data_IF_772561563794
#
_entry.id   IF_772561563794
#
_cell.length_a   1.000
_cell.length_b   1.000
_cell.length_c   1.000
_cell.angle_alpha   90.00
_cell.angle_beta   90.00
_cell.angle_gamma   90.00
#
_symmetry.space_group_name_H-M   'P 1'
#
loop_
_entity.id
_entity.type
_entity.pdbx_description
1 polymer ?
#
# COMPACT_ATOMS: atom_id res chain seq x y z
N UNK A 1 -4.71 -50.71 -72.93
CA UNK A 1 -3.65 -50.50 -73.57
C UNK A 1 -2.89 -48.93 -73.24
N UNK A 2 -1.73 -48.83 -72.73
CA UNK A 2 -1.15 -47.22 -72.54
C UNK A 2 -2.08 -46.04 -72.27
N UNK A 3 -2.02 -45.44 -71.02
CA UNK A 3 -0.17 -45.03 -70.00
C UNK A 3 0.13 -43.53 -71.02
N UNK A 4 0.50 -42.92 -69.64
CA UNK A 4 0.87 -40.98 -70.12
C UNK A 4 0.39 -40.19 -71.08
N UNK A 5 -0.06 -38.95 -70.79
CA UNK A 5 0.69 -37.92 -70.15
C UNK A 5 -0.39 -36.72 -69.53
N UNK A 6 0.01 -35.86 -68.83
CA UNK A 6 1.29 -35.51 -67.88
C UNK A 6 0.85 -34.19 -66.98
N UNK A 7 1.62 -33.43 -66.06
CA UNK A 7 1.04 -32.02 -65.48
C UNK A 7 0.29 -31.75 -64.60
N UNK A 8 0.62 -31.69 -63.33
CA UNK A 8 0.27 -30.78 -62.09
C UNK A 8 1.02 -29.22 -62.71
N UNK A 9 0.09 -28.05 -61.62
CA UNK A 9 0.13 -27.99 -60.39
C UNK A 9 -0.92 -27.30 -59.26
N UNK A 10 -0.61 -27.53 -58.27
CA UNK A 10 -1.24 -25.96 -57.13
C UNK A 10 -2.45 -25.98 -57.06
N UNK A 11 -3.05 -26.40 -55.28
CA UNK A 11 -3.32 -25.05 -54.58
C UNK A 11 -4.86 -24.84 -54.77
N UNK A 12 -5.92 -25.16 -54.52
CA UNK A 12 -6.89 -24.48 -53.68
C UNK A 12 -7.51 -25.44 -52.67
N UNK A 13 -8.26 -24.92 -51.41
CA UNK A 13 -8.96 -25.51 -50.96
C UNK A 13 -8.53 -26.41 -49.16
N UNK A 14 -7.29 -25.72 -49.41
CA UNK A 14 -6.87 -25.72 -47.42
C UNK A 14 -6.82 -24.46 -46.29
N UNK A 15 -8.08 -23.95 -46.43
CA UNK A 15 -8.26 -22.62 -45.89
C UNK A 15 -8.31 -23.02 -44.28
N UNK A 16 -7.13 -23.29 -43.72
CA UNK A 16 -7.42 -23.53 -42.16
C UNK A 16 -8.63 -22.42 -41.49
N UNK A 17 -9.45 -23.80 -40.79
CA UNK A 17 -10.26 -22.94 -39.85
C UNK A 17 -9.32 -22.56 -38.54
N UNK A 18 -8.22 -21.82 -38.74
CA UNK A 18 -7.76 -21.39 -37.31
C UNK A 18 -9.10 -20.47 -36.97
N UNK A 19 -9.57 -21.29 -35.57
CA UNK A 19 -10.13 -20.72 -34.52
C UNK A 19 -9.08 -19.12 -33.70
N UNK A 20 -10.05 -18.04 -34.42
CA UNK A 20 -8.87 -17.37 -33.28
C UNK A 20 -9.29 -16.72 -32.53
N UNK A 21 -8.69 -17.26 -31.57
CA UNK A 21 -9.22 -17.55 -29.80
C UNK A 21 -8.59 -16.04 -29.53
N UNK A 22 -9.68 -15.08 -29.43
CA UNK A 22 -9.71 -13.79 -29.25
C UNK A 22 -9.58 -14.21 -27.83
N UNK A 23 -8.55 -12.86 -27.53
CA UNK A 23 -8.12 -13.50 -26.18
C UNK A 23 -9.16 -13.21 -25.16
N UNK A 24 -9.36 -14.38 -24.79
CA UNK A 24 -10.66 -14.48 -23.80
C UNK A 24 -10.46 -13.02 -22.41
N UNK A 25 -11.41 -12.30 -22.59
CA UNK A 25 -11.24 -10.99 -21.44
C UNK A 25 -12.33 -11.72 -20.31
N UNK A 26 -11.28 -11.90 -19.77
CA UNK A 26 -11.16 -12.38 -17.83
C UNK A 26 -12.72 -11.66 -18.00
N UNK A 27 -13.64 -12.60 -17.22
CA UNK A 27 -14.95 -12.16 -16.99
C UNK A 27 -15.38 -12.42 -15.67
N UNK A 28 -15.17 -10.96 -14.84
CA UNK A 28 -15.40 -10.95 -13.62
C UNK A 28 -16.66 -11.86 -13.12
N UNK A 29 -16.41 -11.87 -11.58
CA UNK A 29 -17.65 -12.98 -10.91
C UNK A 29 -18.50 -11.05 -10.21
N UNK A 30 -20.19 -11.60 -10.83
CA UNK A 30 -21.15 -10.78 -11.00
C UNK A 30 -21.18 -10.34 -9.39
N UNK A 31 -21.30 -9.68 -8.12
CA UNK A 31 -21.20 -8.84 -6.94
C UNK A 31 -22.93 -8.93 -7.00
N UNK A 32 -24.11 -9.25 -5.98
CA UNK A 32 -24.66 -8.08 -5.74
C UNK A 32 -25.13 -7.25 -4.49
N UNK A 33 -24.58 -6.22 -5.23
CA UNK A 33 -24.57 -4.84 -3.54
C UNK A 33 -25.51 -4.74 -3.57
N UNK A 34 -26.41 -4.09 -1.85
CA UNK A 34 -27.10 -3.74 -1.27
C UNK A 34 -27.39 -2.34 -1.85
N UNK A 35 -28.26 -1.72 -1.77
CA UNK A 35 -28.93 -0.63 -2.45
C UNK A 35 -29.59 0.22 -1.34
N UNK A 36 -29.79 -0.19 -0.24
CA UNK A 36 -30.82 0.62 0.92
C UNK A 36 -29.39 1.17 1.56
N UNK A 37 -28.06 1.28 1.74
CA UNK A 37 -27.12 2.04 1.99
C UNK A 37 -25.81 2.19 1.34
N UNK A 38 -25.90 3.75 1.02
CA UNK A 38 -25.17 4.62 0.34
C UNK A 38 -23.49 3.95 0.71
N UNK A 39 -23.35 3.82 1.68
CA UNK A 39 -21.92 3.23 2.56
C UNK A 39 -21.31 1.40 2.25
N UNK A 40 -22.58 1.04 2.48
CA UNK A 40 -22.18 -0.61 1.99
C UNK A 40 -22.51 -1.00 0.87
N UNK A 41 -23.09 -0.15 -0.25
CA UNK A 41 -23.25 0.31 -1.69
C UNK A 41 -21.73 0.21 -2.19
N UNK A 42 -21.04 1.27 -2.19
CA UNK A 42 -19.83 1.89 -2.28
C UNK A 42 -18.84 0.60 -1.46
N UNK A 43 -19.12 0.40 -0.62
CA UNK A 43 -17.73 -0.26 0.15
C UNK A 43 -18.32 -1.98 -0.65
N UNK A 44 -19.49 -2.31 -1.08
CA UNK A 44 -19.29 -3.65 -2.06
C UNK A 44 -19.04 -3.39 -3.77
N UNK A 45 -19.25 -2.50 -4.23
CA UNK A 45 -18.62 -1.73 -4.96
C UNK A 45 -16.84 -1.70 -4.87
N UNK A 46 -16.13 -1.65 -4.68
CA UNK A 46 -15.12 -1.30 -4.36
C UNK A 46 -14.48 -3.09 -3.88
N UNK A 47 -15.45 -3.77 -3.11
CA UNK A 47 -15.33 -5.02 -2.88
C UNK A 47 -15.03 -5.84 -4.25
N UNK A 48 -15.95 -5.87 -5.50
CA UNK A 48 -16.14 -6.35 -6.81
C UNK A 48 -14.84 -5.77 -7.53
N UNK A 49 -14.31 -4.79 -7.26
CA UNK A 49 -13.08 -4.07 -8.37
C UNK A 49 -11.97 -5.06 -7.54
N UNK A 50 -12.07 -5.24 -6.35
CA UNK A 50 -10.82 -6.36 -5.57
C UNK A 50 -11.00 -7.60 -5.98
N UNK A 51 -12.27 -8.31 -6.23
CA UNK A 51 -12.46 -9.20 -6.17
C UNK A 51 -12.06 -9.40 -7.99
N UNK A 52 -12.24 -8.65 -9.05
CA UNK A 52 -12.20 -8.65 -10.34
C UNK A 52 -10.80 -8.84 -10.65
N UNK A 53 -9.82 -7.55 -9.97
CA UNK A 53 -8.43 -7.67 -9.83
C UNK A 53 -8.17 -9.28 -9.50
N UNK A 54 -8.26 -9.71 -8.64
CA UNK A 54 -7.63 -10.94 -7.86
C UNK A 54 -8.02 -12.48 -8.74
N UNK A 55 -9.33 -12.28 -9.51
CA UNK A 55 -9.62 -13.40 -10.97
C UNK A 55 -8.89 -12.75 -12.30
N UNK A 56 -8.97 -11.03 -12.58
CA UNK A 56 -8.03 -10.97 -13.59
C UNK A 56 -7.08 -9.89 -13.44
N UNK A 57 -5.46 -10.29 -13.28
CA UNK A 57 -4.52 -9.76 -12.92
C UNK A 57 -4.26 -8.56 -14.01
N UNK A 58 -4.55 -8.48 -15.17
CA UNK A 58 -4.59 -7.26 -15.83
C UNK A 58 -5.63 -6.42 -15.96
N UNK A 59 -6.71 -6.76 -15.40
CA UNK A 59 -8.17 -5.44 -14.88
C UNK A 59 -7.17 -4.47 -13.51
N UNK A 60 -7.39 -3.46 -14.10
CA UNK A 60 -7.17 -2.23 -13.27
C UNK A 60 -8.37 -1.81 -12.33
N UNK A 61 -8.58 -2.06 -11.29
CA UNK A 61 -9.75 -1.76 -10.60
C UNK A 61 -9.95 -0.10 -10.53
N UNK A 62 -11.29 0.05 -10.07
CA UNK A 62 -11.77 1.42 -10.35
C UNK A 62 -12.19 1.89 -9.07
N UNK A 63 -11.49 1.86 -7.80
CA UNK A 63 -11.96 2.15 -6.99
C UNK A 63 -12.79 3.72 -6.83
N UNK A 64 -13.80 3.93 -6.11
CA UNK A 64 -14.82 5.48 -5.86
C UNK A 64 -14.14 5.58 -3.93
N UNK A 65 -14.45 6.96 -3.61
CA UNK A 65 -14.19 7.44 -2.28
C UNK A 65 -15.62 6.79 -1.95
N UNK A 66 -15.93 6.16 -0.70
CA UNK A 66 -17.40 5.79 0.05
C UNK A 66 -17.46 6.75 1.06
N UNK A 67 -18.88 7.49 1.03
CA UNK A 67 -19.65 8.61 2.54
C UNK A 67 -19.30 8.15 3.78
N UNK A 68 -19.03 9.06 4.78
CA UNK A 68 -18.61 8.20 5.67
C UNK A 68 -20.07 8.38 6.40
N UNK A 69 -21.10 7.83 7.20
CA UNK A 69 -21.88 7.95 8.05
C UNK A 69 -21.52 7.85 9.50
N UNK A 70 -21.96 9.35 10.24
CA UNK A 70 -23.25 10.20 9.91
C UNK A 70 -23.26 10.89 8.66
N UNK A 71 -23.75 11.57 7.72
CA UNK A 71 -23.92 12.35 6.71
C UNK A 71 -23.12 13.92 7.88
N UNK A 72 -21.70 14.11 7.19
CA UNK A 72 -21.35 15.69 7.04
C UNK A 72 -22.14 16.95 6.03
N UNK A 73 -22.90 17.23 6.94
CA UNK A 73 -23.46 18.27 6.65
C UNK A 73 -22.95 19.67 5.81
N UNK A 74 -22.60 19.19 4.50
CA UNK A 74 -21.47 20.42 3.80
C UNK A 74 -22.86 20.45 2.50
N UNK A 75 -23.78 20.35 2.18
CA UNK A 75 -24.42 21.05 1.16
C UNK A 75 -25.27 22.27 1.34
N UNK A 76 -24.54 23.23 0.80
CA UNK A 76 -25.40 24.71 0.51
C UNK A 76 -25.87 24.44 -0.63
N UNK A 77 -26.96 24.71 -0.70
CA UNK A 77 -28.51 24.14 -1.61
C UNK A 77 -27.87 24.81 -3.00
N UNK A 78 -27.34 24.17 -3.82
CA UNK A 78 -26.62 24.72 -5.24
C UNK A 78 -27.91 24.39 -6.66
N UNK A 79 -28.90 25.10 -5.92
CA UNK A 79 -30.09 25.01 -7.06
C UNK A 79 -29.31 26.49 -8.20
N UNK A 80 -28.44 26.27 -9.10
CA UNK A 80 -27.74 26.87 -9.87
C UNK A 80 -28.37 26.17 -11.14
N UNK A 81 -29.35 27.17 -11.51
CA UNK A 81 -29.42 27.46 -13.34
C UNK A 81 -27.84 28.08 -13.58
N UNK A 82 -27.59 27.27 -14.87
CA UNK A 82 -26.30 27.57 -15.31
C UNK A 82 -26.10 29.48 -15.79
N UNK A 83 -25.77 29.98 -15.08
CA UNK A 83 -25.53 31.28 -15.40
C UNK A 83 -23.56 31.60 -15.90
N UNK A 84 -24.50 32.73 -16.92
CA UNK A 84 -22.64 33.04 -17.73
C UNK A 84 -21.90 33.43 -16.74
N UNK A 85 -20.44 33.31 -17.58
CA UNK A 85 -18.80 34.05 -16.55
C UNK A 85 -18.88 35.48 -16.39
N UNK A 86 -19.09 35.52 -15.27
CA UNK A 86 -18.91 36.90 -14.57
C UNK A 86 -17.78 37.31 -14.31
N UNK A 87 -17.20 38.20 -15.14
CA UNK A 87 -15.38 38.46 -14.03
C UNK A 87 -15.07 38.61 -12.91
N UNK A 88 -14.10 38.20 -12.57
CA UNK A 88 -13.50 38.63 -10.84
C UNK A 88 -13.99 39.42 -10.14
N UNK A 89 -14.09 39.60 -9.12
CA UNK A 89 -14.34 40.80 -8.04
C UNK A 89 -13.04 41.59 -8.17
N UNK A 90 -12.95 42.86 -7.99
CA UNK A 90 -11.81 43.82 -7.50
C UNK A 90 -11.66 43.77 -6.16
N UNK A 91 -10.69 43.27 -6.20
CA UNK A 91 -9.94 43.42 -4.19
C UNK A 91 -10.65 44.62 -3.08
N UNK A 92 -11.41 44.19 -2.32
CA UNK A 92 -11.43 45.53 -0.80
C UNK A 92 -10.45 44.26 -0.22
N UNK A 93 -10.31 45.58 0.69
CA UNK A 93 -9.54 45.47 1.22
C UNK A 93 -9.51 44.71 3.02
N UNK A 94 -10.75 43.81 3.10
CA UNK A 94 -11.49 43.23 4.14
C UNK A 94 -11.55 41.59 4.08
N UNK A 95 -10.92 40.71 2.74
CA UNK A 95 -11.44 39.58 2.09
C UNK A 95 -10.60 38.94 3.41
N UNK A 96 -11.17 37.95 4.23
CA UNK A 96 -10.23 37.26 4.96
C UNK A 96 -10.48 35.98 4.61
N UNK A 97 -9.31 35.19 4.43
CA UNK A 97 -9.69 33.08 3.65
C UNK A 97 -9.68 32.59 4.78
N UNK A 98 -10.42 31.66 4.99
CA UNK A 98 -10.34 30.36 6.19
C UNK A 98 -9.36 29.73 6.30
N UNK A 99 -9.12 29.19 7.42
CA UNK A 99 -7.83 28.15 7.48
C UNK A 99 -8.41 26.83 7.56
N UNK A 100 -8.03 26.25 6.44
CA UNK A 100 -7.88 24.85 5.97
C UNK A 100 -7.73 23.99 6.55
N UNK A 101 -7.67 23.22 7.42
CA UNK A 101 -7.35 22.08 8.19
C UNK A 101 -7.19 20.74 7.32
N UNK A 102 -6.14 20.03 7.14
CA UNK A 102 -5.92 19.10 6.46
C UNK A 102 -4.99 18.15 7.05
N UNK A 103 -5.57 16.75 6.70
CA UNK A 103 -5.24 15.65 6.77
C UNK A 103 -3.61 15.58 6.61
N UNK A 104 -2.63 15.60 7.66
CA UNK A 104 -1.21 15.33 7.67
C UNK A 104 -0.93 14.15 7.33
N UNK A 105 -0.83 13.78 6.05
CA UNK A 105 -0.73 12.48 5.02
C UNK A 105 -0.53 12.92 3.80
N UNK A 106 0.67 12.76 3.52
CA UNK A 106 1.29 13.30 1.95
C UNK A 106 0.71 12.00 0.84
N UNK A 107 0.34 11.87 -0.41
CA UNK A 107 -0.19 13.83 -1.10
C UNK A 107 -1.30 14.58 -0.65
N UNK A 108 -2.44 13.64 0.22
CA UNK A 108 -3.57 14.36 0.72
C UNK A 108 -3.18 16.06 1.53
N UNK A 109 -2.19 15.77 1.74
CA UNK A 109 -2.19 16.87 2.74
C UNK A 109 -1.61 18.59 1.84
N UNK A 110 -1.17 18.00 0.85
CA UNK A 110 -0.64 19.45 -0.21
C UNK A 110 -1.99 19.42 -1.07
N UNK A 111 -2.87 18.45 -1.88
CA UNK A 111 -3.75 18.54 -2.46
C UNK A 111 -5.37 20.09 -1.91
N UNK A 112 -5.02 18.90 0.01
CA UNK A 112 -5.90 19.82 0.27
C UNK A 112 -5.65 21.77 0.54
N UNK A 113 -4.23 21.68 0.58
CA UNK A 113 -3.49 22.90 1.13
C UNK A 113 -3.53 24.07 -0.09
N UNK A 114 -3.59 23.29 -1.54
CA UNK A 114 -3.72 23.84 -2.54
C UNK A 114 -5.40 23.99 -2.98
N UNK A 115 -6.25 23.20 -2.42
CA UNK A 115 -7.45 23.85 -2.90
C UNK A 115 -8.27 24.81 -1.74
N UNK A 116 -7.53 24.83 -1.12
CA UNK A 116 -7.89 26.49 0.70
C UNK A 116 -7.23 27.49 -0.08
N UNK A 117 -6.03 27.28 -0.88
CA UNK A 117 -5.64 28.41 -1.49
C UNK A 117 -5.85 28.75 -2.64
N UNK A 118 -6.34 28.11 -3.44
CA UNK A 118 -7.03 27.94 -4.74
C UNK A 118 -8.55 29.09 -4.34
N UNK A 119 -9.24 28.01 -3.38
CA UNK A 119 -10.39 28.45 -2.92
C UNK A 119 -10.70 30.22 -2.00
N UNK A 120 -9.39 30.42 -1.55
CA UNK A 120 -8.95 31.54 -1.01
C UNK A 120 -8.75 32.79 -2.42
N UNK A 121 -8.31 32.57 -3.43
CA UNK A 121 -8.15 33.19 -4.25
C UNK A 121 -9.23 33.21 -5.30
N UNK A 122 -10.34 32.56 -5.16
CA UNK A 122 -11.95 32.64 -5.99
C UNK A 122 -12.58 33.11 -5.50
N UNK A 123 -12.94 33.04 -3.84
CA UNK A 123 -13.62 33.90 -3.27
C UNK A 123 -12.63 35.47 -2.83
N UNK A 124 -11.56 35.61 -3.03
CA UNK A 124 -10.86 37.14 -2.58
C UNK A 124 -10.30 37.91 -3.86
N UNK A 125 -9.99 37.25 -5.10
CA UNK A 125 -9.08 37.52 -5.96
C UNK A 125 -7.76 38.02 -5.07
N UNK A 126 -6.98 38.55 -5.48
CA UNK A 126 -5.73 39.15 -5.64
C UNK A 126 -4.52 38.02 -6.51
N UNK A 127 -2.96 38.41 -5.83
CA UNK A 127 -2.12 37.71 -6.87
C UNK A 127 -2.49 36.44 -6.84
N UNK A 128 -2.07 35.92 -7.87
CA UNK A 128 -2.67 34.03 -8.05
C UNK A 128 -1.58 33.54 -7.25
N UNK A 129 -2.27 32.67 -6.87
CA UNK A 129 -1.52 32.09 -5.50
C UNK A 129 -0.27 30.06 -6.22
N UNK A 130 0.67 30.32 -5.78
CA UNK A 130 1.83 29.25 -5.70
C UNK A 130 1.06 27.75 -5.18
N UNK A 131 0.94 27.02 -6.04
CA UNK A 131 0.75 25.84 -5.65
C UNK A 131 2.11 24.75 -5.28
N UNK A 132 1.65 23.66 -4.57
CA UNK A 132 2.75 22.78 -4.44
C UNK A 132 2.58 21.64 -5.30
N UNK A 133 3.88 20.67 -5.75
CA UNK A 133 3.47 19.31 -6.49
C UNK A 133 3.23 18.87 -5.67
N UNK A 134 2.02 17.87 -5.58
CA UNK A 134 0.99 17.16 -5.25
C UNK A 134 1.23 15.61 -5.10
N UNK A 135 2.97 15.45 -5.75
CA UNK A 135 2.94 13.84 -6.37
C UNK A 135 3.15 12.65 -4.94
N UNK A 136 2.18 11.89 -5.61
CA UNK A 136 2.09 10.75 -4.31
C UNK A 136 3.47 10.29 -5.00
N UNK A 137 4.62 9.69 -3.84
CA UNK A 137 5.59 9.72 -3.97
C UNK A 137 5.64 8.40 -4.65
N UNK A 138 6.24 8.12 -5.89
CA UNK A 138 6.74 7.05 -6.98
C UNK A 138 8.15 7.13 -5.94
N UNK A 139 8.63 5.82 -5.12
CA UNK A 139 10.45 6.03 -5.02
C UNK A 139 10.87 6.50 -6.16
N UNK A 140 11.52 7.94 -6.36
CA UNK A 140 12.36 8.05 -7.34
C UNK A 140 13.73 7.65 -6.57
N UNK A 141 13.79 6.50 -8.00
CA UNK A 141 15.41 5.96 -8.01
C UNK A 141 16.68 7.18 -8.10
N UNK A 142 17.03 7.25 -6.85
CA UNK A 142 17.87 8.33 -6.36
C UNK A 142 19.49 7.29 -6.88
N UNK A 143 19.79 7.31 -7.84
CA UNK A 143 21.08 6.93 -8.83
C UNK A 143 22.16 8.06 -8.41
N UNK A 144 22.05 7.56 -7.16
CA UNK A 144 23.44 8.13 -6.10
C UNK A 144 24.68 7.22 -6.32
N UNK A 145 25.20 7.78 -7.72
CA UNK A 145 26.66 7.18 -7.91
C UNK A 145 27.66 7.64 -6.63
N UNK A 146 27.87 6.32 -5.95
CA UNK A 146 28.34 6.57 -4.67
C UNK A 146 29.55 6.69 -4.47
N UNK A 147 30.68 7.79 -4.73
CA UNK A 147 32.04 7.68 -5.33
C UNK A 147 32.83 6.42 -3.97
N UNK A 148 33.53 5.82 -4.62
CA UNK A 148 34.29 4.88 -4.63
C UNK A 148 35.66 5.36 -3.22
N UNK A 149 34.70 5.10 -1.69
CA UNK A 149 35.72 5.56 -1.01
C UNK A 149 36.96 4.22 -0.90
N UNK A 150 38.20 4.25 -0.65
CA UNK A 150 39.15 3.44 -0.93
C UNK A 150 38.94 2.80 0.58
N UNK A 151 38.61 1.63 0.48
CA UNK A 151 38.35 0.18 1.14
C UNK A 151 39.81 -0.02 1.94
N UNK A 152 40.22 0.53 3.56
CA UNK A 152 41.23 0.00 4.22
C UNK A 152 40.86 -1.70 4.58
N UNK A 153 41.64 -2.41 4.14
CA UNK A 153 41.70 -3.60 4.18
C UNK A 153 42.52 -4.21 5.58
N UNK A 154 41.98 -3.79 6.60
CA UNK A 154 42.11 -4.19 7.68
C UNK A 154 42.44 -5.45 7.67
N UNK A 155 43.11 -6.62 7.81
CA UNK A 155 43.26 -8.07 7.75
C UNK A 155 42.34 -8.65 8.49
N UNK A 156 41.16 -9.60 8.56
CA UNK A 156 40.53 -10.38 9.44
C UNK A 156 40.97 -10.70 10.71
N UNK A 157 41.06 -10.39 11.58
CA UNK A 157 41.27 -10.62 12.63
C UNK A 157 40.40 -12.09 12.71
N UNK A 158 41.66 -13.32 13.13
CA UNK A 158 40.72 -14.50 13.05
C UNK A 158 39.73 -14.75 14.11
N UNK A 159 38.31 -14.34 14.07
CA UNK A 159 37.72 -14.59 14.90
C UNK A 159 36.85 -16.00 15.33
N UNK A 160 36.86 -16.77 16.05
CA UNK A 160 36.30 -18.44 16.15
C UNK A 160 35.24 -18.15 16.07
N UNK A 161 35.00 -18.67 14.49
CA UNK A 161 33.72 -19.24 13.92
C UNK A 161 33.13 -20.17 15.37
N UNK A 162 32.47 -20.36 16.39
CA UNK A 162 31.54 -20.84 17.00
C UNK A 162 30.56 -21.62 15.52
N UNK A 163 30.74 -22.55 15.42
CA UNK A 163 29.97 -23.58 14.70
C UNK A 163 28.32 -23.25 15.05
N UNK A 164 27.83 -23.09 13.75
CA UNK A 164 26.71 -22.42 14.26
C UNK A 164 25.27 -23.19 15.29
N UNK A 165 24.90 -22.14 16.21
CA UNK A 165 24.02 -22.65 16.75
C UNK A 165 22.66 -23.23 16.30
N UNK A 166 21.80 -23.89 16.52
CA UNK A 166 20.83 -24.49 16.05
C UNK A 166 19.46 -23.36 15.87
N UNK A 167 18.78 -23.25 14.97
CA UNK A 167 18.23 -22.10 14.82
C UNK A 167 17.38 -22.32 15.87
N UNK A 168 16.77 -21.65 16.67
CA UNK A 168 15.98 -22.06 17.86
C UNK A 168 14.80 -22.64 17.69
N UNK A 169 14.45 -23.33 18.00
CA UNK A 169 12.89 -24.80 17.98
C UNK A 169 11.78 -23.52 18.21
N UNK A 170 10.63 -23.14 17.42
CA UNK A 170 9.69 -21.75 17.86
C UNK A 170 8.98 -22.76 19.28
N UNK A 171 9.25 -22.12 20.40
CA UNK A 171 8.84 -22.91 21.42
C UNK A 171 7.24 -21.86 21.84
N UNK A 172 7.62 -20.73 21.20
CA UNK A 172 6.21 -19.74 21.76
C UNK A 172 4.93 -19.89 21.55
N UNK A 173 4.22 -19.43 22.12
CA UNK A 173 2.39 -20.21 21.88
C UNK A 173 2.05 -18.90 20.42
N UNK A 174 1.04 -19.73 19.70
CA UNK A 174 0.63 -19.36 18.66
C UNK A 174 -0.68 -18.39 19.16
N UNK A 175 -0.83 -16.93 18.89
CA UNK A 175 -2.08 -15.63 19.08
C UNK A 175 -1.96 -15.39 17.81
N UNK A 176 -3.65 -14.75 17.72
CA UNK A 176 -4.19 -13.81 16.43
C UNK A 176 -5.13 -15.03 16.13
N UNK A 177 -5.35 -14.43 15.19
CA UNK A 177 -6.57 -15.66 13.76
C UNK A 177 -7.87 -15.46 14.18
N UNK A 178 -7.80 -13.86 14.03
CA UNK A 178 -8.80 -13.19 13.79
C UNK A 178 -10.08 -13.55 14.13
N UNK A 179 -11.63 -12.87 13.69
CA UNK A 179 -12.80 -12.60 14.46
C UNK A 179 -13.18 -14.17 14.81
N UNK A 180 -13.01 -15.19 14.48
CA UNK A 180 -13.66 -16.80 14.96
C UNK A 180 -12.90 -17.13 16.05
N UNK A 181 -11.68 -17.15 16.31
CA UNK A 181 -10.58 -17.46 16.99
C UNK A 181 -9.72 -17.50 17.15
N UNK A 182 -9.49 -16.02 18.10
CA UNK A 182 -8.61 -15.18 18.76
C UNK A 182 -8.11 -15.50 19.87
N UNK A 183 -7.00 -16.11 19.50
CA UNK A 183 -5.50 -16.90 20.62
C UNK A 183 -5.17 -15.85 21.05
N UNK A 184 -5.61 -15.34 22.28
CA UNK A 184 -4.69 -14.32 23.42
C UNK A 184 -3.82 -15.27 24.17
N UNK A 185 -2.40 -14.14 24.23
CA UNK A 185 -1.33 -14.90 24.93
C UNK A 185 -1.24 -14.31 26.50
N UNK A 186 -0.77 -15.49 27.34
CA UNK A 186 -0.53 -15.47 28.64
C UNK A 186 -0.10 -14.19 29.31
N UNK A 187 -0.51 -14.10 30.67
CA UNK A 187 0.03 -12.88 31.40
C UNK A 187 1.55 -12.41 30.90
N UNK A 188 1.95 -11.02 31.05
CA UNK A 188 3.21 -10.63 30.79
C UNK A 188 3.64 -11.19 29.18
N UNK A 189 2.99 -11.44 28.47
CA UNK A 189 3.33 -11.80 26.88
C UNK A 189 2.41 -10.79 25.72
N UNK A 190 3.32 -10.40 24.76
CA UNK A 190 2.39 -9.27 23.94
C UNK A 190 2.10 -10.71 22.40
N UNK A 191 1.00 -10.87 21.88
CA UNK A 191 1.33 -10.85 20.08
C UNK A 191 1.62 -9.80 19.49
N UNK A 192 3.10 -10.98 18.58
CA UNK A 192 3.63 -10.38 17.37
C UNK A 192 3.54 -10.84 16.13
N UNK A 193 4.06 -10.24 14.99
CA UNK A 193 4.08 -11.06 13.95
C UNK A 193 4.53 -11.96 14.47
N UNK A 194 4.84 -13.53 13.62
CA UNK A 194 5.90 -14.27 13.45
C UNK A 194 7.23 -13.83 12.59
N UNK A 195 8.58 -13.47 12.70
CA UNK A 195 9.05 -12.46 11.80
C UNK A 195 9.98 -14.12 10.88
N UNK A 196 9.54 -15.18 11.69
CA UNK A 196 10.49 -16.63 10.50
C UNK A 196 9.44 -16.56 9.32
N UNK A 197 8.26 -16.39 9.60
CA UNK A 197 7.30 -16.37 8.72
C UNK A 197 6.70 -15.33 7.32
N UNK A 198 6.99 -15.72 6.03
CA UNK A 198 6.53 -14.10 5.21
C UNK A 198 5.09 -14.84 5.16
N UNK A 199 4.83 -13.07 5.00
CA UNK A 199 3.15 -12.84 4.73
C UNK A 199 2.59 -11.63 5.89
N UNK A 200 1.44 -11.72 6.15
CA UNK A 200 0.98 -11.45 7.08
C UNK A 200 0.39 -11.71 8.51
N UNK A 201 0.89 -11.04 9.50
CA UNK A 201 0.50 -11.58 10.90
C UNK A 201 -0.98 -11.37 11.79
N UNK A 202 -0.72 -11.14 12.92
CA UNK A 202 -2.28 -10.52 13.66
C UNK A 202 -2.97 -9.34 13.27
N UNK A 203 -1.61 -8.12 12.53
CA UNK A 203 -2.48 -7.08 11.57
C UNK A 203 -3.48 -7.05 11.08
N UNK A 204 -3.53 -8.41 10.86
CA UNK A 204 -4.65 -8.49 9.70
C UNK A 204 -5.16 -9.56 9.20
N UNK A 205 -5.51 -10.21 11.06
CA UNK A 205 -6.49 -10.74 10.93
C UNK A 205 -5.86 -12.66 10.99
N UNK A 206 -4.43 -11.93 10.64
CA UNK A 206 -3.64 -13.97 10.60
C UNK A 206 -2.66 -14.28 11.82
N UNK A 207 -2.01 -15.08 12.34
CA UNK A 207 -1.70 -15.58 13.13
C UNK A 207 -0.26 -15.17 13.20
N UNK A 208 0.82 -14.95 15.02
CA UNK A 208 1.53 -14.66 15.70
C UNK A 208 1.81 -15.34 16.38
N UNK A 209 3.14 -14.86 17.28
CA UNK A 209 3.70 -15.87 18.22
C UNK A 209 3.60 -14.76 19.15
N UNK A 210 3.46 -15.12 20.64
CA UNK A 210 3.43 -15.12 22.24
C UNK A 210 4.94 -14.74 22.04
N UNK A 211 5.36 -13.38 22.54
CA UNK A 211 7.00 -12.99 23.01
C UNK A 211 6.66 -12.67 24.50
N UNK A 212 7.78 -12.53 25.33
CA UNK A 212 7.44 -12.04 26.76
C UNK A 212 8.57 -10.29 26.29
N UNK A 213 7.49 -9.33 26.71
CA UNK A 213 7.98 -7.90 26.54
C UNK A 213 9.53 -7.93 26.85
N UNK A 214 10.60 -7.93 26.28
CA UNK A 214 12.25 -8.23 26.53
C UNK A 214 13.01 -7.17 25.73
N UNK A 215 12.43 -6.18 25.90
CA UNK A 215 13.44 -5.20 24.62
C UNK A 215 15.01 -5.35 24.70
N UNK A 216 15.84 -5.87 23.75
CA UNK A 216 16.93 -5.70 22.68
C UNK A 216 17.56 -4.71 21.95
N UNK A 217 18.36 -4.74 21.93
CA UNK A 217 19.05 -3.35 20.60
C UNK A 217 19.22 -2.55 21.55
N UNK A 218 18.53 -1.04 20.65
CA UNK A 218 18.27 -0.04 20.94
C UNK A 218 19.79 1.09 20.61
N UNK A 219 19.91 1.97 20.65
CA UNK A 219 20.76 2.92 21.10
C UNK A 219 21.80 2.22 22.33
N UNK A 220 21.85 1.11 23.30
CA UNK A 220 22.21 0.92 24.45
C UNK A 220 22.71 -0.59 24.39
N UNK A 221 22.35 -1.22 23.18
CA UNK A 221 22.77 -2.46 22.67
C UNK A 221 22.32 -3.22 23.91
N UNK A 222 20.93 -3.42 23.87
CA UNK A 222 20.68 -4.62 25.01
C UNK A 222 20.57 -5.67 24.06
N UNK A 223 21.25 -6.78 25.06
CA UNK A 223 21.28 -8.43 25.08
C UNK A 223 20.04 -9.03 25.40
N UNK A 224 19.99 -10.18 24.57
CA UNK A 224 19.11 -11.07 24.84
C UNK A 224 19.72 -11.74 25.63
N UNK A 225 19.17 -12.69 26.59
CA UNK A 225 19.27 -14.11 27.22
C UNK A 225 19.61 -15.00 26.51
N UNK A 226 20.35 -16.27 26.58
CA UNK A 226 21.33 -17.13 26.60
C UNK A 226 19.99 -18.05 25.43
N UNK A 227 20.59 -18.21 24.56
CA UNK A 227 19.36 -18.98 23.02
C UNK A 227 18.37 -18.61 22.60
N UNK A 228 18.13 -16.63 22.87
CA UNK A 228 17.42 -15.99 22.12
C UNK A 228 18.23 -15.11 21.40
N UNK A 229 17.33 -14.47 20.15
CA UNK A 229 17.54 -13.86 19.17
C UNK A 229 16.83 -12.50 18.92
N UNK A 230 17.75 -11.27 18.83
CA UNK A 230 16.86 -9.97 19.26
C UNK A 230 16.33 -9.88 17.64
N UNK A 231 15.45 -9.63 17.56
CA UNK A 231 14.31 -9.40 16.01
C UNK A 231 13.45 -8.07 16.62
N UNK A 232 13.84 -7.58 15.21
CA UNK A 232 12.78 -6.06 14.98
C UNK A 232 11.56 -5.95 15.86
N UNK A 233 11.34 -5.25 16.36
CA UNK A 233 9.73 -4.81 16.88
C UNK A 233 8.90 -4.51 15.79
N UNK A 234 8.59 -5.03 15.21
CA UNK A 234 7.20 -4.32 14.43
C UNK A 234 6.05 -3.80 14.84
N UNK A 235 5.58 -3.35 16.19
CA UNK A 235 4.60 -2.34 17.10
C UNK A 235 5.37 -0.91 16.34
N UNK A 236 6.46 -1.19 16.52
CA UNK A 236 7.29 0.41 16.24
C UNK A 236 7.77 0.81 14.62
N UNK A 237 8.12 2.01 14.36
CA UNK A 237 8.38 2.60 13.04
C UNK A 237 10.06 2.60 12.93
N UNK A 238 10.16 1.58 13.46
CA UNK A 238 12.47 1.86 13.20
C UNK A 238 12.69 0.90 12.53
N UNK A 239 12.88 0.64 11.34
CA UNK A 239 13.40 -0.21 10.71
C UNK A 239 14.92 0.28 10.59
N UNK A 240 15.64 -0.90 11.24
CA UNK A 240 16.97 -0.74 11.02
C UNK A 240 17.89 -1.38 9.85
N UNK A 241 17.11 -1.84 8.81
CA UNK A 241 17.54 -1.53 7.26
C UNK A 241 17.33 -0.51 6.81
N UNK A 242 16.48 0.29 6.94
CA UNK A 242 16.43 1.77 6.40
C UNK A 242 17.20 3.00 7.06
N UNK A 243 18.17 2.38 7.84
CA UNK A 243 19.31 3.66 8.91
C UNK A 243 19.47 3.47 10.65
N UNK A 244 17.92 2.82 10.89
CA UNK A 244 18.20 2.76 12.47
C UNK A 244 19.23 1.30 12.73
N UNK A 245 20.89 2.25 13.29
CA UNK A 245 21.41 0.88 14.10
C UNK A 245 21.13 1.05 15.89
N UNK A 246 20.21 1.73 15.81
CA UNK A 246 19.65 2.35 17.44
C UNK A 246 18.43 1.79 17.64
N UNK A 247 17.80 0.95 16.75
CA UNK A 247 16.28 0.41 16.45
C UNK A 247 16.00 -0.48 17.84
N UNK A 248 15.18 -0.33 18.81
CA UNK A 248 14.82 -1.50 19.35
C UNK A 248 14.41 -2.80 18.99
N UNK A 249 14.59 -4.12 19.28
CA UNK A 249 13.50 -5.16 19.43
C UNK A 249 13.20 -5.84 20.79
N UNK A 250 12.76 -7.18 20.08
CA UNK A 250 12.12 -8.15 21.06
C UNK A 250 13.24 -9.58 20.88
N UNK A 251 13.33 -10.03 22.24
CA UNK A 251 13.84 -11.21 22.45
C UNK A 251 12.84 -12.43 22.40
N UNK A 252 13.38 -13.16 21.40
CA UNK A 252 12.76 -14.31 20.74
C UNK A 252 13.78 -15.81 21.04
#
# INVERSE_FOLDING_TARGET
>A
MKSILYILPLVAGLVLGLAIEEPEKCQCPLVKCPADDAVKLCQCLNSRETLCHKHCPDYVPLYIPCPTNPPTSLIPSATSKPSKPTPPPKPTGSCVCETVYCLQVWPQSCTCANAGKKACFEKCGGPKPEYQVCDALKPRLLTTTRPSLPTKTHKPRPSTTKTGAPFPTASHLICGGGRGNYMTCPEGQTCIKDPFKPGCGPECDGTGICVKDKMCGGFAGFACPEGQTCVDDARDDCDPLKGGADCGGLCI
#
